data_IF_133513044151
#
_entry.id   IF_133513044151
#
_cell.length_a   1.000
_cell.length_b   1.000
_cell.length_c   1.000
_cell.angle_alpha   90.00
_cell.angle_beta   90.00
_cell.angle_gamma   90.00
#
_symmetry.space_group_name_H-M   'P 1'
#
loop_
_entity.id
_entity.type
_entity.pdbx_description
1 polymer ?
#
# COMPACT_ATOMS: atom_id res chain seq x y z
N UNK A 1 -7.80 17.50 -8.58
CA UNK A 1 -8.82 16.11 -7.93
C UNK A 1 -8.51 14.99 -9.33
N UNK A 2 -7.98 14.16 -8.88
CA UNK A 2 -7.78 12.72 -9.42
C UNK A 2 -6.20 12.55 -9.99
N UNK A 3 -5.43 11.77 -9.21
CA UNK A 3 -4.35 10.94 -9.70
C UNK A 3 -4.53 9.64 -10.02
N UNK A 4 -5.00 8.99 -8.79
CA UNK A 4 -4.55 7.38 -8.74
C UNK A 4 -6.31 7.00 -9.78
N UNK A 5 -5.99 6.25 -10.42
CA UNK A 5 -6.71 5.11 -10.54
C UNK A 5 -7.62 3.94 -10.09
N UNK A 6 -8.48 3.28 -10.14
CA UNK A 6 -8.43 1.87 -9.34
C UNK A 6 -7.65 0.78 -9.75
N UNK A 7 -7.12 0.47 -9.25
CA UNK A 7 -5.64 0.05 -9.59
C UNK A 7 -5.72 -1.72 -8.88
N UNK A 8 -5.89 -2.41 -9.93
CA UNK A 8 -5.55 -3.94 -10.28
C UNK A 8 -4.85 -4.29 -8.73
N UNK A 9 -5.48 -5.82 -8.09
CA UNK A 9 -4.73 -6.27 -7.74
C UNK A 9 -3.71 -7.03 -7.20
N UNK A 10 -3.15 -7.36 -8.61
CA UNK A 10 -1.83 -7.83 -9.06
C UNK A 10 -0.91 -6.58 -8.89
N UNK A 11 -1.19 -5.89 -9.28
CA UNK A 11 -0.07 -4.54 -9.26
C UNK A 11 0.34 -4.11 -7.64
N UNK A 12 -1.00 -4.42 -6.84
CA UNK A 12 -0.95 -3.50 -5.38
C UNK A 12 0.14 -4.84 -4.46
N UNK A 13 -0.52 -6.12 -5.26
CA UNK A 13 0.99 -7.38 -4.72
C UNK A 13 2.06 -6.98 -4.70
N UNK A 14 1.97 -6.81 -6.34
CA UNK A 14 3.71 -6.22 -6.57
C UNK A 14 4.26 -5.38 -5.42
N UNK A 15 2.86 -4.17 -5.36
CA UNK A 15 3.59 -2.97 -4.42
C UNK A 15 3.82 -3.56 -3.30
N UNK A 16 2.92 -3.94 -2.27
CA UNK A 16 2.79 -4.77 -1.24
C UNK A 16 4.23 -5.61 -0.59
N UNK A 17 4.30 -6.18 -2.12
CA UNK A 17 5.83 -7.30 -1.61
C UNK A 17 6.55 -6.24 -1.53
N UNK A 18 6.79 -5.38 -2.39
CA UNK A 18 7.81 -4.29 -2.26
C UNK A 18 7.99 -3.24 -1.08
N UNK A 19 6.86 -3.02 -0.76
CA UNK A 19 6.93 -2.38 0.77
C UNK A 19 7.45 -3.32 2.05
N UNK A 20 6.61 -4.65 1.81
CA UNK A 20 7.53 -5.39 2.26
C UNK A 20 9.22 -6.01 2.75
N UNK A 21 9.63 -5.58 1.49
CA UNK A 21 11.43 -5.27 1.90
C UNK A 21 11.67 -4.30 1.86
N UNK A 22 11.32 -2.88 2.37
CA UNK A 22 11.74 -1.70 3.01
C UNK A 22 11.64 -1.95 4.44
N UNK A 23 12.80 -1.47 5.51
CA UNK A 23 12.89 -1.42 6.65
C UNK A 23 11.94 -0.87 7.68
N UNK A 24 11.52 -1.85 8.46
CA UNK A 24 10.21 -1.54 8.90
C UNK A 24 9.00 -1.60 8.69
N UNK A 25 9.04 -1.81 7.89
CA UNK A 25 7.71 -2.54 6.98
C UNK A 25 7.47 -3.89 7.47
N UNK A 26 5.84 -4.57 7.44
CA UNK A 26 5.33 -5.97 7.80
C UNK A 26 4.35 -5.81 6.90
N UNK A 27 4.27 -6.47 6.03
CA UNK A 27 3.66 -6.89 5.45
C UNK A 27 2.47 -8.04 4.96
N UNK A 28 0.93 -8.18 6.30
CA UNK A 28 0.72 -9.58 6.41
C UNK A 28 -0.46 -9.74 5.30
N UNK A 29 -0.90 -10.64 4.94
CA UNK A 29 -1.99 -11.70 4.45
C UNK A 29 -3.05 -11.55 5.40
N UNK A 30 -3.70 -10.85 5.24
CA UNK A 30 -4.95 -10.64 6.38
C UNK A 30 -6.28 -11.20 5.58
N UNK A 31 -5.81 -12.01 4.67
CA UNK A 31 -7.36 -12.93 3.91
C UNK A 31 -7.06 -13.09 2.72
N UNK A 32 -8.39 -13.35 1.86
CA UNK A 32 -8.67 -13.80 0.54
C UNK A 32 -8.84 -12.13 -0.53
N UNK A 33 -9.40 -11.38 0.79
CA UNK A 33 -10.09 -9.97 0.34
C UNK A 33 -8.74 -8.83 1.04
N UNK A 34 -7.90 -9.16 1.88
CA UNK A 34 -7.82 -8.10 2.44
C UNK A 34 -6.03 -7.99 2.92
N UNK A 35 -5.06 -7.40 2.53
CA UNK A 35 -3.75 -7.31 3.08
C UNK A 35 -3.62 -6.16 4.34
N UNK A 36 -2.69 -6.22 5.16
CA UNK A 36 -2.00 -5.56 6.51
C UNK A 36 -1.19 -5.38 6.12
N UNK A 37 -0.73 -3.64 5.64
CA UNK A 37 0.45 -2.87 6.30
C UNK A 37 0.72 -2.44 7.31
N UNK A 38 1.40 -2.92 8.22
CA UNK A 38 2.13 -2.91 9.68
C UNK A 38 3.61 -2.07 9.22
N UNK A 39 3.89 -1.02 10.22
CA UNK A 39 4.48 -0.35 10.34
C UNK A 39 5.27 0.49 11.55
N UNK A 40 6.32 0.16 12.08
CA UNK A 40 6.66 0.85 13.45
C UNK A 40 6.38 1.71 14.26
N UNK A 41 6.67 3.22 13.58
CA UNK A 41 5.60 4.51 13.94
C UNK A 41 4.54 4.43 13.44
N UNK A 42 3.53 4.03 12.98
CA UNK A 42 2.34 3.61 12.77
C UNK A 42 1.61 3.27 14.01
N UNK A 43 0.74 4.06 14.61
CA UNK A 43 0.09 3.85 15.64
C UNK A 43 -0.98 2.46 15.45
N UNK A 44 -1.53 2.31 14.14
CA UNK A 44 -2.36 0.96 13.83
C UNK A 44 -2.02 0.66 12.62
N UNK A 45 -2.26 -0.94 12.23
CA UNK A 45 -2.03 -1.32 10.80
C UNK A 45 -3.13 -0.72 9.92
N UNK A 46 -2.22 -0.21 8.83
CA UNK A 46 -3.09 -0.15 7.63
C UNK A 46 -3.53 -1.40 7.01
N UNK A 47 -4.75 -1.34 6.50
CA UNK A 47 -5.50 -2.56 5.94
C UNK A 47 -6.24 -2.35 4.49
N UNK A 48 -5.14 -2.85 3.81
CA UNK A 48 -5.74 -2.64 2.06
C UNK A 48 -6.21 -3.59 1.22
N UNK A 49 -7.92 -3.25 1.45
CA UNK A 49 -9.02 -4.34 1.37
C UNK A 49 -8.83 -4.09 -0.47
N UNK A 50 -9.20 -5.55 -0.95
CA UNK A 50 -9.43 -5.53 -2.51
C UNK A 50 -10.95 -6.26 -2.37
N UNK A 51 -11.89 -5.22 -3.27
CA UNK A 51 -13.14 -5.49 -3.69
C UNK A 51 -13.35 -5.97 -5.50
N UNK A 52 -13.74 -6.90 -6.04
CA UNK A 52 -13.58 -6.99 -7.01
C UNK A 52 -11.65 -7.05 -8.32
N UNK A 53 -11.13 -7.93 -7.17
CA UNK A 53 -9.68 -7.69 -7.79
C UNK A 53 -9.50 -6.56 -8.01
N UNK A 54 -9.92 -4.93 -7.21
CA UNK A 54 -8.96 -3.55 -7.64
C UNK A 54 -9.20 -3.35 -6.06
N UNK A 55 -7.92 -2.50 -6.37
CA UNK A 55 -8.00 -1.67 -4.85
C UNK A 55 -8.08 0.20 -5.31
N UNK A 56 -9.39 0.29 -4.52
CA UNK A 56 -9.82 1.98 -4.68
C UNK A 56 -8.24 2.61 -4.90
N UNK A 57 -8.44 3.86 -5.53
CA UNK A 57 -7.55 4.53 -5.26
C UNK A 57 -7.82 5.52 -4.63
N UNK A 58 -8.41 5.49 -3.42
CA UNK A 58 -8.87 6.07 -2.11
C UNK A 58 -7.64 5.36 -1.35
N UNK A 59 -7.61 4.42 -1.07
CA UNK A 59 -6.97 3.51 -0.33
C UNK A 59 -4.88 3.59 -0.33
N UNK A 60 -5.03 3.58 -2.25
CA UNK A 60 -3.62 3.59 -2.89
C UNK A 60 -3.12 5.10 -1.99
N UNK A 61 -4.01 6.53 -2.06
CA UNK A 61 -3.26 7.56 -2.41
C UNK A 61 -2.94 7.76 -0.79
N UNK A 62 -3.82 6.82 0.53
CA UNK A 62 -3.56 7.22 1.73
C UNK A 62 -2.59 6.14 1.95
N UNK A 63 -2.89 5.48 1.69
CA UNK A 63 -1.00 4.40 1.77
C UNK A 63 0.59 5.10 1.17
N UNK A 64 0.46 5.89 0.03
CA UNK A 64 1.33 6.84 -0.38
C UNK A 64 1.57 7.30 0.69
N UNK A 65 0.60 8.53 1.06
CA UNK A 65 0.57 9.16 2.20
C UNK A 65 1.61 8.84 3.38
N UNK A 66 1.10 8.02 3.75
CA UNK A 66 1.37 7.44 5.04
C UNK A 66 2.96 6.79 5.07
N UNK A 67 2.82 5.97 4.02
CA UNK A 67 4.67 5.73 3.68
C UNK A 67 5.47 6.57 3.19
N UNK A 68 4.96 7.73 2.64
CA UNK A 68 5.88 9.38 2.20
C UNK A 68 6.15 9.42 3.47
N UNK A 69 4.94 9.70 4.51
CA UNK A 69 5.11 10.30 5.64
C UNK A 69 6.41 9.53 7.05
N UNK A 70 7.06 8.34 6.43
CA UNK A 70 7.14 7.33 7.26
C UNK A 70 9.09 7.98 7.00
N UNK A 71 9.20 8.82 5.36
CA UNK A 71 10.33 8.88 4.83
C UNK A 71 11.07 8.03 4.08
N UNK A 72 10.40 6.71 4.30
CA UNK A 72 11.08 5.29 3.95
C UNK A 72 11.12 5.63 2.32
N UNK A 73 10.07 6.02 1.59
CA UNK A 73 10.38 6.28 -0.11
C UNK A 73 9.96 7.54 -0.16
N UNK A 74 10.47 8.03 -1.59
CA UNK A 74 9.56 9.35 -1.90
C UNK A 74 8.14 8.85 -3.05
N UNK A 75 6.93 10.01 -3.00
CA UNK A 75 6.10 9.67 -4.34
C UNK A 75 6.44 8.71 -5.48
N UNK A 76 7.43 9.29 -6.12
CA UNK A 76 7.79 8.89 -7.35
C UNK A 76 8.06 7.64 -7.00
N UNK A 77 9.29 6.77 -6.03
CA UNK A 77 9.64 5.36 -5.86
C UNK A 77 8.20 4.48 -5.88
N UNK A 78 7.03 4.87 -4.96
CA UNK A 78 6.32 4.47 -4.85
C UNK A 78 5.06 4.27 -6.06
N UNK A 79 5.24 5.40 -7.08
CA UNK A 79 4.52 5.20 -8.46
C UNK A 79 5.15 4.51 -9.17
N UNK A 80 6.81 4.08 -9.39
CA UNK A 80 7.16 3.34 -10.24
C UNK A 80 6.90 1.71 -10.16
N UNK A 81 6.36 1.58 -8.49
CA UNK A 81 6.16 0.46 -7.90
C UNK A 81 4.92 -0.21 -8.47
N UNK A 82 3.64 1.10 -9.21
CA UNK A 82 2.48 0.77 -8.69
C UNK A 82 1.82 0.09 -10.42
#
# INVERSE_FOLDING_TARGET
MGEYADVKRDRVLVLLKWLGTLNGFEVINGGKHQWVVRHGTWNRPFPVTFKYNVVSKVYIKELVKRVVATGACSKEEFDEHL
#
